data_IF_550079085456
#
_entry.id   IF_550079085456
#
_cell.length_a   1.000
_cell.length_b   1.000
_cell.length_c   1.000
_cell.angle_alpha   90.00
_cell.angle_beta   90.00
_cell.angle_gamma   90.00
#
_symmetry.space_group_name_H-M   'P 1'
#
loop_
_entity.id
_entity.type
_entity.pdbx_description
1 polymer ?
#
# COMPACT_ATOMS: atom_id res chain seq x y z
N UNK A 1 -49.18 -5.79 -27.62
CA UNK A 1 -47.67 -4.93 -27.68
C UNK A 1 -47.61 -4.65 -26.33
N UNK A 2 -47.46 -4.69 -25.51
CA UNK A 2 -46.22 -3.77 -24.11
C UNK A 2 -45.40 -3.39 -24.14
N UNK A 3 -45.12 -1.85 -24.33
CA UNK A 3 -44.24 -1.37 -23.98
C UNK A 3 -43.32 -1.04 -22.87
N UNK A 4 -42.70 -1.80 -21.99
CA UNK A 4 -42.11 -1.42 -20.94
C UNK A 4 -41.61 -0.11 -20.53
N UNK A 5 -41.25 0.24 -19.61
CA UNK A 5 -40.85 1.68 -19.14
C UNK A 5 -39.05 1.40 -19.03
N UNK A 6 -38.84 1.95 -19.94
CA UNK A 6 -37.05 2.19 -20.28
C UNK A 6 -36.50 3.17 -18.95
N UNK A 7 -36.06 2.64 -17.94
CA UNK A 7 -35.74 3.70 -16.67
C UNK A 7 -34.19 3.74 -17.30
N UNK A 8 -34.17 4.96 -18.10
CA UNK A 8 -32.70 5.87 -18.11
C UNK A 8 -32.40 6.22 -16.53
N UNK A 9 -32.05 6.01 -15.71
CA UNK A 9 -31.00 6.29 -14.38
C UNK A 9 -29.71 7.31 -15.39
N UNK A 10 -30.03 8.19 -15.60
CA UNK A 10 -29.11 8.99 -15.98
C UNK A 10 -28.21 9.26 -14.35
N UNK A 11 -26.85 8.51 -14.42
CA UNK A 11 -25.79 8.64 -13.87
C UNK A 11 -25.15 9.91 -13.78
N UNK A 12 -25.49 10.76 -12.80
CA UNK A 12 -24.79 12.58 -12.49
C UNK A 12 -23.40 12.15 -12.64
N UNK A 13 -23.05 13.10 -13.28
CA UNK A 13 -21.46 12.92 -13.41
C UNK A 13 -20.59 13.62 -12.00
N UNK A 14 -20.33 12.37 -11.63
CA UNK A 14 -19.58 12.30 -10.34
C UNK A 14 -18.29 13.41 -10.49
N UNK A 15 -18.45 14.83 -10.39
CA UNK A 15 -17.20 15.65 -9.97
C UNK A 15 -15.62 14.72 -9.33
N UNK A 16 -14.77 14.68 -9.92
CA UNK A 16 -13.52 14.17 -9.32
C UNK A 16 -13.66 14.84 -8.02
N UNK A 17 -13.03 14.08 -6.87
CA UNK A 17 -13.11 14.96 -5.72
C UNK A 17 -11.45 15.83 -5.42
N UNK A 18 -12.09 17.14 -5.36
CA UNK A 18 -10.76 18.10 -5.46
C UNK A 18 -10.15 17.87 -4.02
N UNK A 19 -9.50 18.98 -3.74
CA UNK A 19 -9.15 19.32 -2.29
C UNK A 19 -9.82 19.74 -1.64
N UNK A 20 -10.95 20.17 -2.13
CA UNK A 20 -12.05 20.48 -1.03
C UNK A 20 -12.89 19.78 -0.73
N UNK A 21 -13.14 18.38 -1.35
CA UNK A 21 -13.48 16.57 -0.49
C UNK A 21 -13.06 16.64 0.27
N UNK A 22 -11.50 16.94 0.53
CA UNK A 22 -10.89 16.42 1.53
C UNK A 22 -11.58 17.54 3.28
N UNK A 23 -11.18 18.99 2.63
CA UNK A 23 -11.98 19.62 3.74
C UNK A 23 -13.25 19.94 3.97
N UNK A 24 -14.10 19.30 3.03
CA UNK A 24 -15.60 19.27 3.41
C UNK A 24 -15.84 18.04 4.66
N UNK A 25 -14.43 17.30 4.69
CA UNK A 25 -15.02 16.08 5.67
C UNK A 25 -14.08 16.08 6.76
N UNK A 26 -13.66 17.24 6.87
CA UNK A 26 -12.31 17.43 8.01
C UNK A 26 -11.52 16.24 7.94
N UNK A 27 -10.71 16.11 6.56
CA UNK A 27 -9.73 15.31 6.74
C UNK A 27 -8.50 16.57 6.22
N UNK A 28 -7.25 16.61 7.24
CA UNK A 28 -6.13 17.13 7.22
C UNK A 28 -4.85 16.47 6.48
N UNK A 29 -4.06 17.00 5.95
CA UNK A 29 -2.78 16.45 5.59
C UNK A 29 -2.15 16.97 6.99
N UNK A 30 -1.20 16.10 7.52
CA UNK A 30 -0.92 16.35 8.20
C UNK A 30 1.31 16.35 8.20
N UNK A 31 1.38 15.75 7.28
CA UNK A 31 2.79 16.18 6.83
C UNK A 31 3.35 14.61 5.75
N UNK A 32 4.69 15.13 5.36
CA UNK A 32 5.51 14.50 4.47
C UNK A 32 6.31 12.99 5.55
N UNK A 33 6.34 11.93 5.08
CA UNK A 33 7.10 10.75 5.72
C UNK A 33 8.60 10.39 4.54
N UNK A 34 9.22 11.05 5.31
CA UNK A 34 10.46 10.85 5.02
C UNK A 34 11.62 9.77 5.23
N UNK A 35 11.74 8.93 4.12
CA UNK A 35 12.96 8.01 4.48
C UNK A 35 14.10 7.81 5.32
N UNK A 36 14.48 7.44 6.19
CA UNK A 36 15.37 7.58 6.87
C UNK A 36 16.91 7.36 6.54
N UNK A 37 17.53 7.78 6.65
CA UNK A 37 19.10 7.88 5.93
C UNK A 37 19.47 6.54 5.75
N UNK A 38 20.17 6.64 4.34
CA UNK A 38 20.73 5.19 4.53
C UNK A 38 21.72 4.32 5.80
N UNK A 39 21.96 4.97 6.06
CA UNK A 39 23.35 4.31 7.43
C UNK A 39 22.04 3.25 8.23
N UNK A 40 21.14 4.42 8.58
CA UNK A 40 19.66 3.96 9.83
C UNK A 40 18.89 2.34 8.90
N UNK A 41 18.79 3.03 7.66
CA UNK A 41 17.96 1.82 7.01
C UNK A 41 18.84 0.32 6.88
N UNK A 42 20.00 0.59 6.70
CA UNK A 42 20.82 -0.40 6.02
C UNK A 42 20.99 -1.68 6.28
N UNK A 43 20.97 -1.65 7.81
CA UNK A 43 20.80 -3.08 8.89
C UNK A 43 19.60 -3.47 8.61
N UNK A 44 18.41 -2.61 8.89
CA UNK A 44 17.18 -3.42 8.81
C UNK A 44 16.86 -3.81 7.61
N UNK A 45 17.17 -3.33 6.26
CA UNK A 45 16.99 -3.74 4.76
C UNK A 45 18.04 -4.76 4.91
N UNK A 46 19.67 -5.04 5.37
CA UNK A 46 19.79 -6.10 5.09
C UNK A 46 19.53 -7.35 6.30
N UNK A 47 18.73 -7.45 7.03
CA UNK A 47 18.20 -8.26 7.86
C UNK A 47 16.95 -8.91 7.59
N UNK A 48 16.27 -7.95 6.61
CA UNK A 48 14.89 -8.39 5.86
C UNK A 48 14.95 -9.47 4.68
N UNK A 49 16.55 -9.41 4.24
CA UNK A 49 16.56 -10.20 2.71
C UNK A 49 16.76 -11.52 3.47
N UNK A 50 17.70 -11.73 4.88
CA UNK A 50 17.40 -13.53 5.32
C UNK A 50 16.36 -13.76 5.44
N UNK A 51 14.80 -13.00 5.99
CA UNK A 51 13.35 -13.24 6.23
C UNK A 51 13.14 -14.03 5.09
N UNK A 52 12.39 -15.36 5.53
CA UNK A 52 12.30 -15.98 4.25
C UNK A 52 12.99 -16.80 3.42
N UNK A 53 14.23 -16.90 3.55
CA UNK A 53 15.02 -17.32 2.72
C UNK A 53 14.88 -18.68 2.42
N UNK A 54 14.41 -19.48 2.96
CA UNK A 54 14.28 -20.76 2.60
C UNK A 54 12.97 -21.08 2.25
N UNK A 55 12.45 -20.14 1.98
CA UNK A 55 11.55 -20.11 0.48
C UNK A 55 11.31 -19.60 -0.17
N UNK A 56 10.18 -20.09 -1.20
CA UNK A 56 9.93 -19.72 -2.97
C UNK A 56 10.36 -18.04 -3.23
N UNK A 57 9.61 -17.54 -2.42
CA UNK A 57 9.95 -16.15 -2.69
C UNK A 57 10.88 -15.46 -1.61
N UNK A 58 12.16 -16.01 -1.59
CA UNK A 58 13.45 -15.60 -1.11
C UNK A 58 13.98 -14.07 -1.78
N UNK A 59 14.38 -13.25 -1.00
CA UNK A 59 14.78 -11.81 -1.86
C UNK A 59 15.56 -11.87 -2.83
N UNK A 60 16.82 -13.14 -2.99
CA UNK A 60 17.22 -13.58 -4.76
C UNK A 60 15.93 -14.31 -5.60
N UNK A 61 15.03 -14.69 -5.03
CA UNK A 61 13.96 -15.29 -6.47
C UNK A 61 13.40 -13.90 -6.42
N UNK A 62 12.79 -13.06 -5.51
CA UNK A 62 11.89 -12.01 -5.68
C UNK A 62 12.84 -11.14 -6.86
N UNK A 63 14.51 -10.63 -6.92
CA UNK A 63 15.25 -9.94 -7.44
C UNK A 63 15.31 -10.57 -8.74
N UNK A 64 15.49 -11.74 -9.07
CA UNK A 64 15.49 -12.48 -10.54
C UNK A 64 13.97 -12.48 -11.21
N UNK A 65 12.79 -12.34 -10.36
CA UNK A 65 11.75 -12.41 -11.08
C UNK A 65 11.40 -11.30 -11.66
N UNK A 66 11.77 -9.68 -10.82
CA UNK A 66 11.59 -8.50 -10.89
C UNK A 66 12.68 -8.17 -12.43
N UNK A 67 13.94 -8.32 -12.62
CA UNK A 67 14.67 -8.49 -13.36
C UNK A 67 14.06 -9.53 -14.88
N UNK A 68 13.48 -10.66 -14.72
CA UNK A 68 12.64 -11.27 -15.68
C UNK A 68 11.19 -10.89 -16.41
N UNK A 69 10.73 -10.04 -15.43
CA UNK A 69 9.73 -9.07 -15.64
C UNK A 69 9.90 -7.98 -16.56
N UNK A 70 10.98 -7.52 -16.41
CA UNK A 70 11.57 -5.86 -16.43
C UNK A 70 11.94 -5.66 -18.24
N UNK A 71 12.80 -7.16 -18.53
CA UNK A 71 13.02 -7.91 -19.72
C UNK A 71 12.18 -7.98 -20.66
N UNK A 72 11.02 -9.03 -20.21
CA UNK A 72 10.04 -9.23 -21.17
C UNK A 72 8.31 -8.53 -21.25
N UNK A 73 8.65 -8.00 -20.46
CA UNK A 73 7.16 -7.16 -20.83
C UNK A 73 7.19 -5.94 -21.76
N UNK A 74 5.87 -5.69 -22.07
CA UNK A 74 6.36 -4.12 -23.31
C UNK A 74 4.88 -3.43 -22.38
N UNK A 75 3.74 -4.12 -22.13
CA UNK A 75 2.68 -3.54 -21.26
C UNK A 75 3.06 -3.06 -20.04
N UNK A 76 3.02 -1.88 -20.15
CA UNK A 76 3.09 -1.10 -18.22
C UNK A 76 2.59 -1.32 -17.19
N UNK A 77 1.10 -2.07 -17.84
CA UNK A 77 0.12 -2.20 -16.73
C UNK A 77 0.31 -3.60 -16.56
N UNK A 78 0.57 -4.50 -17.34
CA UNK A 78 0.45 -6.17 -16.88
C UNK A 78 2.01 -6.01 -16.27
N UNK A 79 3.10 -5.22 -16.66
CA UNK A 79 4.26 -5.20 -15.75
C UNK A 79 4.12 -4.95 -14.53
N UNK A 80 3.61 -3.26 -14.37
CA UNK A 80 3.28 -3.24 -12.73
C UNK A 80 2.63 -4.33 -12.34
N UNK A 81 1.65 -4.92 -12.71
CA UNK A 81 0.55 -5.72 -11.58
C UNK A 81 1.45 -6.78 -11.29
N UNK A 82 2.14 -7.90 -12.36
CA UNK A 82 3.23 -8.65 -12.42
C UNK A 82 4.52 -7.98 -10.85
N UNK A 83 4.84 -7.01 -10.88
CA UNK A 83 5.65 -6.22 -10.06
C UNK A 83 5.12 -6.50 -8.92
N UNK A 84 3.93 -5.97 -8.45
CA UNK A 84 3.32 -5.62 -7.05
C UNK A 84 2.94 -6.93 -6.80
N UNK A 85 2.43 -7.85 -7.65
CA UNK A 85 2.22 -9.85 -7.00
C UNK A 85 4.11 -10.11 -6.85
N UNK A 86 4.95 -9.98 -7.19
CA UNK A 86 6.12 -9.97 -6.71
C UNK A 86 6.82 -9.74 -5.34
N UNK A 87 6.26 -8.32 -5.19
CA UNK A 87 6.58 -7.85 -3.81
C UNK A 87 5.22 -8.34 -2.65
N UNK A 88 4.13 -8.39 -2.63
CA UNK A 88 3.13 -8.61 -2.08
C UNK A 88 3.66 -10.29 -1.67
N UNK A 89 4.11 -11.28 -2.64
CA UNK A 89 4.17 -12.41 -2.07
C UNK A 89 5.54 -12.77 -1.73
N UNK A 90 6.21 -11.73 -1.87
CA UNK A 90 7.57 -11.53 -1.09
C UNK A 90 7.53 -11.37 0.51
N UNK A 91 6.33 -10.41 0.65
CA UNK A 91 5.92 -9.73 2.18
C UNK A 91 5.05 -11.35 2.97
N UNK A 92 4.65 -12.24 2.52
CA UNK A 92 4.19 -13.01 2.80
C UNK A 92 5.12 -14.49 3.22
N UNK A 93 6.15 -14.54 2.79
CA UNK A 93 7.30 -15.21 3.26
C UNK A 93 7.87 -14.42 4.45
N UNK A 94 7.83 -13.26 5.08
CA UNK A 94 8.70 -12.33 5.68
C UNK A 94 7.94 -12.39 7.17
N UNK A 95 6.69 -12.88 6.83
CA UNK A 95 5.59 -12.53 8.10
C UNK A 95 6.37 -13.42 9.21
N UNK A 96 6.58 -13.18 10.32
CA UNK A 96 7.08 -14.01 11.74
C UNK A 96 6.07 -14.81 11.85
N UNK A 97 6.02 -16.39 11.99
CA UNK A 97 5.11 -17.73 13.02
C UNK A 97 4.59 -16.29 14.48
N UNK A 98 3.00 -17.22 14.66
CA UNK A 98 2.59 -18.23 13.70
C UNK A 98 1.41 -17.16 12.72
N UNK A 99 1.58 -16.21 12.70
CA UNK A 99 0.59 -15.28 11.71
C UNK A 99 0.95 -15.40 9.94
N UNK A 100 -0.26 -14.92 9.54
CA UNK A 100 0.73 -15.38 8.10
C UNK A 100 -0.54 -14.10 7.29
N UNK A 101 0.22 -13.49 6.19
CA UNK A 101 -0.30 -12.40 5.39
C UNK A 101 -1.07 -13.45 4.24
N UNK A 102 -2.28 -13.17 4.45
CA UNK A 102 -3.16 -13.10 2.82
C UNK A 102 -3.45 -12.12 2.26
N UNK A 103 -3.11 -12.28 0.90
CA UNK A 103 -3.30 -11.18 -0.41
C UNK A 103 -4.34 -11.43 -0.93
N UNK A 104 -4.97 -10.53 -1.10
CA UNK A 104 -6.59 -10.64 -1.69
C UNK A 104 -6.23 -9.66 -3.04
N UNK A 105 -6.38 -9.77 -4.18
CA UNK A 105 -6.72 -9.22 -5.06
C UNK A 105 -8.09 -8.88 -5.52
N UNK A 106 -8.56 -7.01 -5.56
CA UNK A 106 -9.76 -6.47 -5.77
C UNK A 106 -9.70 -6.73 -6.95
N UNK A 107 -11.34 -7.99 -7.40
CA UNK A 107 -11.38 -8.14 -8.71
C UNK A 107 -11.72 -6.82 -9.49
N UNK A 108 -10.81 -6.12 -10.52
CA UNK A 108 -10.74 -5.33 -11.61
C UNK A 108 -11.53 -5.95 -12.23
N UNK A 109 -12.87 -5.15 -12.76
CA UNK A 109 -13.82 -5.36 -14.09
C UNK A 109 -13.08 -4.58 -14.68
N UNK A 110 -12.75 -5.43 -16.14
CA UNK A 110 -12.21 -4.67 -17.13
C UNK A 110 -12.18 -3.26 -17.45
N UNK A 111 -13.38 -2.78 -17.08
CA UNK A 111 -14.15 -1.51 -17.39
C UNK A 111 -14.49 -0.61 -16.28
N UNK A 112 -14.22 -1.07 -15.41
CA UNK A 112 -14.64 0.35 -14.40
C UNK A 112 -12.92 0.87 -13.47
N UNK A 113 -12.27 1.30 -13.94
CA UNK A 113 -11.14 1.84 -13.76
C UNK A 113 -11.65 3.00 -13.07
N UNK A 114 -12.40 2.76 -11.91
CA UNK A 114 -12.44 3.84 -10.41
C UNK A 114 -11.41 4.55 -9.83
N UNK A 115 -10.89 5.78 -10.66
CA UNK A 115 -10.07 6.05 -9.94
C UNK A 115 -9.75 6.05 -8.52
N UNK A 116 -8.73 5.66 -8.36
CA UNK A 116 -8.56 5.23 -6.23
C UNK A 116 -8.85 3.74 -5.81
N UNK A 117 -9.74 3.39 -7.03
CA UNK A 117 -9.77 2.36 -6.02
C UNK A 117 -8.82 0.89 -5.35
N UNK A 118 -8.87 0.43 -4.54
CA UNK A 118 -7.92 -0.54 -4.09
C UNK A 118 -8.06 -1.90 -4.98
N UNK A 119 -6.46 -2.10 -5.27
CA UNK A 119 -6.52 -3.46 -6.40
C UNK A 119 -5.99 -4.86 -5.29
N UNK A 120 -5.50 -4.37 -3.93
CA UNK A 120 -4.92 -5.53 -3.51
C UNK A 120 -5.33 -4.89 -1.77
N UNK A 121 -5.56 -6.17 -1.01
CA UNK A 121 -5.73 -6.07 0.47
C UNK A 121 -5.03 -7.17 0.90
N UNK A 122 -4.27 -6.57 1.89
CA UNK A 122 -3.14 -7.73 2.09
C UNK A 122 -3.19 -7.29 4.00
N UNK A 123 -3.70 -8.61 4.35
CA UNK A 123 -4.83 -9.36 5.63
C UNK A 123 -3.47 -9.98 6.49
N UNK A 124 -3.15 -9.81 7.73
CA UNK A 124 -2.59 -10.23 8.82
C UNK A 124 -3.55 -11.09 9.80
N UNK A 125 -3.29 -12.25 10.11
CA UNK A 125 -4.49 -12.55 11.24
C UNK A 125 -3.34 -14.36 11.30
N UNK A 126 -3.67 -14.72 12.74
CA UNK A 126 -3.84 -16.24 12.83
C UNK A 126 -4.11 -17.25 11.55
N UNK A 127 -3.28 -18.52 11.50
CA UNK A 127 -3.65 -19.41 10.59
C UNK A 127 -5.25 -19.21 10.26
N UNK A 128 -6.07 -19.32 11.57
CA UNK A 128 -7.86 -19.72 11.02
C UNK A 128 -8.11 -18.40 10.85
N UNK A 129 -7.63 -17.59 11.05
CA UNK A 129 -8.35 -16.02 10.12
C UNK A 129 -7.75 -16.25 9.00
N UNK A 130 -6.57 -16.50 8.18
CA UNK A 130 -5.89 -16.64 7.16
C UNK A 130 -6.96 -17.24 6.23
N UNK A 131 -7.10 -18.51 7.12
CA UNK A 131 -7.74 -19.58 5.90
C UNK A 131 -8.97 -19.39 5.80
N UNK A 132 -10.03 -18.55 6.63
CA UNK A 132 -11.45 -18.24 6.42
C UNK A 132 -12.06 -17.02 5.49
N UNK A 133 -10.28 -16.03 5.21
CA UNK A 133 -10.55 -14.83 4.29
C UNK A 133 -9.80 -15.77 2.94
N UNK A 134 -9.18 -16.94 2.77
CA UNK A 134 -9.46 -17.45 1.44
C UNK A 134 -10.60 -18.51 0.97
N UNK A 135 -11.50 -18.59 2.15
CA UNK A 135 -12.74 -19.46 1.93
C UNK A 135 -13.98 -18.26 1.41
N UNK A 136 -13.66 -17.12 2.27
CA UNK A 136 -14.95 -15.52 1.70
C UNK A 136 -14.46 -14.47 1.16
N UNK A 137 -15.59 -14.11 0.56
CA UNK A 137 -14.90 -12.78 -0.30
C UNK A 137 -14.87 -11.82 0.50
N UNK A 138 -13.70 -11.11 0.71
CA UNK A 138 -14.04 -10.11 1.88
C UNK A 138 -14.68 -8.97 1.56
N UNK A 139 -15.87 -8.43 2.08
CA UNK A 139 -16.36 -7.01 2.33
C UNK A 139 -16.04 -7.40 3.97
N UNK A 140 -14.90 -6.59 3.87
CA UNK A 140 -14.41 -6.55 5.36
C UNK A 140 -15.50 -5.44 6.10
N UNK A 141 -15.99 -5.94 7.17
CA UNK A 141 -16.94 -5.54 8.26
C UNK A 141 -16.12 -5.57 9.71
N UNK A 142 -17.42 -4.48 10.63
CA UNK A 142 -16.72 -4.43 11.63
C UNK A 142 -16.70 -6.11 12.60
N UNK A 143 -17.36 -7.06 12.23
CA UNK A 143 -16.93 -8.14 12.57
C UNK A 143 -15.76 -8.93 12.37
N UNK A 144 -15.36 -8.77 10.91
CA UNK A 144 -14.13 -9.63 10.76
C UNK A 144 -13.09 -8.16 11.46
N UNK A 145 -12.82 -7.02 11.47
CA UNK A 145 -12.00 -6.15 11.86
C UNK A 145 -11.60 -6.44 13.71
N UNK A 146 -12.45 -7.30 14.38
CA UNK A 146 -11.71 -7.22 15.70
C UNK A 146 -11.38 -8.70 15.25
N UNK A 147 -11.17 -9.75 14.67
CA UNK A 147 -10.67 -11.18 14.02
C UNK A 147 -9.47 -10.56 13.66
N UNK A 148 -9.30 -9.76 12.77
CA UNK A 148 -8.19 -9.17 11.62
C UNK A 148 -7.75 -8.58 12.47
N UNK A 149 -5.86 -8.89 12.41
CA UNK A 149 -4.83 -8.29 13.40
C UNK A 149 -4.22 -7.08 12.70
N UNK A 150 -4.38 -7.09 11.12
CA UNK A 150 -3.67 -5.81 10.75
C UNK A 150 -4.14 -6.04 8.99
N UNK A 151 -4.68 -5.37 8.77
CA UNK A 151 -5.30 -4.86 7.04
C UNK A 151 -4.59 -3.74 5.78
N UNK A 152 -3.79 -3.90 4.99
CA UNK A 152 -3.07 -2.97 4.71
C UNK A 152 -3.46 -2.98 3.17
N UNK A 153 -4.00 -1.58 2.39
CA UNK A 153 -4.74 -1.35 1.49
C UNK A 153 -3.70 -1.06 0.04
N UNK A 154 -3.72 -1.45 -1.40
CA UNK A 154 -2.73 -0.93 -2.16
C UNK A 154 -4.03 -1.01 -3.55
N UNK A 155 -3.64 0.61 -3.73
CA UNK A 155 -4.21 0.88 -5.28
C UNK A 155 -3.12 1.26 -5.69
N UNK A 156 -3.43 0.98 -7.56
CA UNK A 156 -2.41 0.64 -8.49
C UNK A 156 -2.89 2.29 -8.96
N UNK A 157 -1.31 2.90 -9.43
CA UNK A 157 -1.62 4.30 -9.78
C UNK A 157 -2.30 4.01 -12.04
N UNK A 158 -2.81 4.75 -12.05
CA UNK A 158 -3.49 4.71 -13.61
C UNK A 158 -3.41 6.07 -14.11
N UNK A 159 -3.12 7.21 -13.08
CA UNK A 159 -3.25 8.68 -13.26
C UNK A 159 -2.06 9.26 -12.94
N UNK A 160 -2.07 10.37 -12.58
CA UNK A 160 -1.21 11.37 -12.16
C UNK A 160 -1.56 11.21 -10.45
N UNK A 161 -0.11 11.40 -9.38
CA UNK A 161 -0.32 10.99 -8.02
C UNK A 161 -0.97 11.76 -7.25
N UNK A 162 -1.22 13.13 -7.68
CA UNK A 162 -1.93 14.21 -6.75
C UNK A 162 -3.40 13.87 -6.85
N UNK A 163 -4.01 13.23 -7.93
CA UNK A 163 -5.39 13.18 -8.26
C UNK A 163 -5.87 12.07 -7.80
N UNK A 164 -4.71 10.76 -7.71
CA UNK A 164 -5.08 9.42 -7.47
C UNK A 164 -5.42 9.26 -5.46
N UNK A 165 -4.65 10.39 -5.39
CA UNK A 165 -4.16 10.36 -3.60
C UNK A 165 -5.12 10.55 -2.81
N UNK A 166 -6.40 11.65 -3.35
CA UNK A 166 -7.07 11.71 -2.62
C UNK A 166 -8.12 10.54 -2.48
N UNK A 167 -8.99 9.66 -3.67
CA UNK A 167 -8.89 8.73 -3.97
C UNK A 167 -8.65 7.54 -2.22
N UNK A 168 -7.57 7.55 -2.34
CA UNK A 168 -7.20 6.19 -1.66
C UNK A 168 -7.03 6.63 -0.67
N UNK A 169 -7.13 7.94 -0.03
CA UNK A 169 -7.02 8.27 1.57
C UNK A 169 -8.47 8.58 2.14
N UNK A 170 -9.22 8.53 0.84
CA UNK A 170 -10.97 8.58 1.53
C UNK A 170 -11.23 6.93 1.69
N UNK A 171 -10.51 6.08 0.25
CA UNK A 171 -10.80 4.39 0.78
C UNK A 171 -10.44 4.31 1.96
N UNK A 172 -9.46 4.33 2.15
CA UNK A 172 -8.67 4.09 3.43
C UNK A 172 -9.95 4.40 4.66
N UNK A 173 -9.91 5.48 4.84
CA UNK A 173 -10.82 6.27 5.70
C UNK A 173 -12.21 4.92 6.01
N UNK A 174 -12.51 4.82 4.75
CA UNK A 174 -14.03 4.10 4.49
C UNK A 174 -13.62 3.03 5.10
N UNK A 175 -12.85 2.14 4.71
CA UNK A 175 -12.42 0.74 5.17
C UNK A 175 -11.88 0.83 7.00
N UNK A 176 -11.11 1.67 7.03
CA UNK A 176 -11.11 2.07 8.48
C UNK A 176 -12.40 2.05 9.38
N UNK A 177 -13.05 3.00 8.95
CA UNK A 177 -14.58 3.15 9.53
C UNK A 177 -15.11 1.63 9.46
N UNK A 178 -15.02 1.02 8.57
CA UNK A 178 -15.94 -0.18 8.36
C UNK A 178 -15.25 -0.96 8.99
N UNK A 179 -14.23 -1.05 8.91
CA UNK A 179 -13.53 -2.10 10.42
C UNK A 179 -13.64 -2.26 11.94
N UNK A 180 -13.76 -0.89 11.80
CA UNK A 180 -13.93 -0.32 13.79
C UNK A 180 -12.70 0.04 14.22
N UNK A 181 -11.53 0.97 12.95
CA UNK A 181 -10.07 0.65 13.38
C UNK A 181 -9.78 2.29 13.41
N UNK A 182 -9.49 2.33 13.89
CA UNK A 182 -8.79 4.41 14.06
C UNK A 182 -7.52 4.77 13.39
N UNK A 183 -6.78 3.82 13.15
CA UNK A 183 -5.54 3.67 12.40
C UNK A 183 -5.33 2.75 11.40
N UNK A 184 -4.77 3.36 9.53
CA UNK A 184 -5.00 2.89 8.84
C UNK A 184 -3.45 2.95 7.94
N UNK A 185 -3.04 1.68 7.33
CA UNK A 185 -1.72 2.18 6.18
C UNK A 185 -1.81 1.32 4.95
N UNK A 186 -1.31 1.99 3.86
CA UNK A 186 -2.25 1.71 2.55
C UNK A 186 -0.74 2.06 1.61
N UNK A 187 -0.80 2.02 0.50
CA UNK A 187 -0.17 2.13 -0.70
C UNK A 187 -1.00 2.53 -1.82
N UNK A 188 -0.18 3.48 -2.24
CA UNK A 188 -0.53 3.66 -3.75
C UNK A 188 0.91 3.50 -4.69
N UNK A 189 0.67 3.16 -5.71
CA UNK A 189 1.88 2.52 -6.49
C UNK A 189 1.70 2.44 -8.02
N UNK A 190 2.82 1.91 -8.98
CA UNK A 190 3.16 1.94 -10.36
C UNK A 190 3.45 0.60 -10.74
N UNK A 191 3.55 -0.37 -9.40
CA UNK A 191 4.11 -1.00 -9.32
C UNK A 191 6.11 -0.68 -9.26
N UNK A 192 6.55 0.11 -9.99
CA UNK A 192 7.70 0.69 -9.96
C UNK A 192 8.19 1.17 -8.53
N UNK A 193 7.30 2.07 -8.66
CA UNK A 193 7.00 3.92 -7.55
C UNK A 193 6.26 3.44 -6.77
N UNK A 194 6.38 3.01 -4.99
CA UNK A 194 5.88 3.32 -4.12
C UNK A 194 5.69 4.65 -3.51
N UNK A 195 4.18 4.73 -3.04
CA UNK A 195 3.87 6.32 -1.79
C UNK A 195 3.05 5.27 -0.58
N UNK A 196 3.74 5.34 0.14
CA UNK A 196 3.35 4.81 1.06
C UNK A 196 2.26 6.10 2.17
N UNK A 197 1.03 5.58 2.49
CA UNK A 197 0.16 5.97 3.03
C UNK A 197 -0.67 6.11 4.70
N UNK A 198 -0.15 6.75 5.43
CA UNK A 198 -0.89 6.02 6.92
C UNK A 198 -2.22 7.46 6.98
N UNK A 199 -3.17 6.79 7.98
CA UNK A 199 -4.10 7.70 8.35
C UNK A 199 -4.74 6.84 9.42
N UNK A 200 -5.07 8.56 10.42
CA UNK A 200 -5.34 8.55 11.41
C UNK A 200 -6.91 9.40 11.90
N UNK A 201 -7.80 8.38 12.14
CA UNK A 201 -9.29 8.65 11.90
C UNK A 201 -9.42 9.71 13.86
N UNK A 202 -9.99 10.79 13.84
CA UNK A 202 -10.01 11.47 14.72
C UNK A 202 -11.21 10.57 15.95
N UNK A 203 -10.71 10.94 16.82
CA UNK A 203 -11.58 9.78 18.37
C UNK A 203 -13.26 9.79 17.82
N UNK A 204 -13.62 11.29 17.87
CA UNK A 204 -14.78 11.67 17.23
C UNK A 204 -15.89 11.00 16.15
N UNK A 205 -15.00 10.35 15.27
CA UNK A 205 -15.01 9.94 14.17
C UNK A 205 -15.33 10.79 13.03
N UNK A 206 -15.11 12.46 13.09
CA UNK A 206 -15.11 13.38 12.16
C UNK A 206 -13.87 13.89 12.01
N UNK A 207 -13.55 13.51 10.69
CA UNK A 207 -12.60 13.94 10.33
C UNK A 207 -11.17 12.88 10.56
N UNK A 208 -9.87 13.29 9.73
CA UNK A 208 -9.02 12.24 9.78
C UNK A 208 -7.44 12.79 9.49
N UNK A 209 -6.75 12.84 9.62
CA UNK A 209 -5.24 12.95 9.50
C UNK A 209 -4.35 12.56 8.42
N UNK A 210 -3.74 12.18 7.71
CA UNK A 210 -2.94 11.60 6.97
C UNK A 210 -1.70 12.20 6.61
N UNK A 211 -1.10 11.32 6.38
CA UNK A 211 0.75 11.28 6.32
C UNK A 211 0.79 10.86 4.90
N UNK A 212 2.19 11.36 4.08
CA UNK A 212 2.48 10.41 2.99
C UNK A 212 3.77 10.34 2.52
N UNK A 213 4.29 9.64 1.79
CA UNK A 213 5.67 9.28 1.98
C UNK A 213 5.95 10.29 0.42
N UNK A 214 7.21 10.43 0.65
CA UNK A 214 8.03 10.69 -1.01
C UNK A 214 7.59 9.24 -1.58
N UNK A 215 8.04 9.41 -3.20
CA UNK A 215 7.82 8.68 -4.21
C UNK A 215 9.36 7.45 -4.00
N UNK A 216 9.32 6.51 -3.37
CA UNK A 216 10.32 5.42 -3.93
C UNK A 216 10.19 4.45 -4.59
N UNK A 217 10.94 5.02 -5.84
CA UNK A 217 11.76 4.16 -6.64
C UNK A 217 12.71 3.07 -6.93
N UNK A 218 12.48 2.06 -6.85
CA UNK A 218 13.09 1.54 -6.84
C UNK A 218 14.09 1.00 -8.41
N UNK A 219 15.30 0.32 -8.71
CA UNK A 219 15.71 0.18 -10.41
C UNK A 219 16.20 -1.10 -10.07
N UNK A 220 15.40 -2.16 -11.62
CA UNK A 220 15.98 -3.35 -11.75
C UNK A 220 17.34 -3.00 -12.37
N UNK A 221 18.58 -1.94 -11.83
CA UNK A 221 19.20 -1.97 -12.58
C UNK A 221 20.11 -3.40 -13.02
N UNK A 222 20.41 -3.79 -13.71
CA UNK A 222 20.98 -5.46 -14.50
C UNK A 222 22.22 -5.23 -12.91
N UNK A 223 22.30 -6.20 -12.04
CA UNK A 223 23.46 -6.33 -11.48
C UNK A 223 24.93 -6.13 -12.15
N UNK A 224 25.50 -5.00 -12.60
CA UNK A 224 26.63 -5.21 -13.15
C UNK A 224 27.79 -6.04 -12.95
N UNK A 225 28.39 -6.97 -12.87
CA UNK A 225 29.25 -7.77 -12.73
C UNK A 225 30.38 -6.91 -12.46
N UNK A 226 30.59 -6.46 -11.12
CA UNK A 226 31.56 -5.40 -10.69
C UNK A 226 31.20 -4.26 -10.56
N UNK A 227 30.19 -3.25 -10.66
CA UNK A 227 29.80 -2.67 -9.89
C UNK A 227 30.12 -2.66 -8.50
N UNK A 228 30.39 -1.79 -7.98
CA UNK A 228 31.67 -1.90 -6.78
C UNK A 228 29.62 -1.30 -6.16
N UNK A 229 29.64 -2.56 -4.54
CA UNK A 229 28.38 -2.61 -3.63
C UNK A 229 28.91 -1.36 -2.73
N UNK A 230 29.50 -0.44 -3.09
CA UNK A 230 29.98 1.14 -2.14
C UNK A 230 29.43 2.44 -2.39
N UNK A 231 28.33 2.00 -3.70
CA UNK A 231 27.71 3.19 -3.68
C UNK A 231 26.38 3.24 -2.80
N UNK A 232 26.27 3.80 -1.71
CA UNK A 232 24.97 3.87 -0.68
C UNK A 232 24.18 4.39 -1.37
N UNK A 233 23.78 4.89 -2.08
CA UNK A 233 22.43 5.62 -3.10
C UNK A 233 22.00 4.28 -3.42
N UNK A 234 22.49 3.53 -4.69
CA UNK A 234 22.39 2.61 -5.00
C UNK A 234 21.54 1.69 -4.36
N UNK A 235 22.09 0.91 -2.93
CA UNK A 235 21.37 0.11 -2.15
C UNK A 235 20.01 0.79 -1.33
N UNK A 236 19.82 2.10 -1.45
CA UNK A 236 18.53 2.97 -0.62
C UNK A 236 17.57 2.12 -2.02
N UNK A 237 17.80 2.07 -3.32
CA UNK A 237 16.78 2.08 -4.33
C UNK A 237 16.97 0.48 -4.74
N UNK A 238 16.73 -0.28 -3.69
CA UNK A 238 17.00 -1.85 -4.52
C UNK A 238 15.06 -2.11 -3.98
N UNK A 239 14.92 -3.66 -4.70
CA UNK A 239 13.49 -4.05 -4.47
C UNK A 239 13.63 -4.70 -2.71
N UNK A 240 14.51 -4.78 -2.43
CA UNK A 240 14.50 -5.14 -1.02
C UNK A 240 13.96 -4.61 0.14
N UNK A 241 14.26 -2.92 -0.11
CA UNK A 241 13.28 -1.85 0.92
C UNK A 241 12.20 -2.29 0.47
N UNK A 242 11.59 -1.96 -0.29
CA UNK A 242 10.15 -1.83 -0.65
C UNK A 242 9.22 -3.45 0.12
N UNK A 243 10.18 -4.65 0.16
CA UNK A 243 9.58 -5.54 0.21
C UNK A 243 9.93 -5.77 1.97
N UNK A 244 10.97 -5.23 2.70
CA UNK A 244 11.05 -4.44 3.98
C UNK A 244 10.13 -4.18 4.50
N UNK A 245 9.67 -2.37 3.89
CA UNK A 245 8.94 -1.98 4.24
C UNK A 245 7.78 -2.53 4.66
N UNK A 246 6.82 -2.70 3.13
CA UNK A 246 5.48 -3.65 3.40
C UNK A 246 5.24 -4.72 4.45
N UNK A 247 6.82 -5.70 4.41
CA UNK A 247 6.29 -6.32 5.90
C UNK A 247 5.92 -6.13 7.18
N UNK A 248 6.97 -4.73 7.11
CA UNK A 248 6.44 -3.96 8.43
C UNK A 248 5.01 -3.79 8.74
N UNK A 249 4.69 -2.45 7.75
CA UNK A 249 3.80 -1.65 7.63
C UNK A 249 2.42 -2.63 7.53
N UNK A 250 2.01 -3.86 6.74
CA UNK A 250 1.28 -5.05 6.73
C UNK A 250 1.32 -5.16 8.03
N UNK A 251 1.94 -5.75 8.87
CA UNK A 251 1.89 -5.84 10.61
C UNK A 251 1.49 -4.89 11.32
N UNK A 252 1.41 -3.71 10.84
CA UNK A 252 1.10 -2.73 11.45
C UNK A 252 0.43 -1.42 11.24
N UNK A 253 -0.48 -1.91 10.48
CA UNK A 253 -1.33 -0.97 9.66
C UNK A 253 -2.41 -0.48 10.71
N UNK A 254 -2.87 -1.40 11.74
CA UNK A 254 -4.08 -0.61 12.37
C UNK A 254 -2.91 0.34 14.09
N UNK A 255 -1.90 0.36 13.80
CA UNK A 255 -1.25 1.41 14.79
C UNK A 255 -0.83 2.52 14.61
N UNK A 256 -1.12 3.11 15.37
CA UNK A 256 -0.62 4.97 15.56
C UNK A 256 0.17 4.88 14.88
N UNK A 257 0.60 5.75 13.69
CA UNK A 257 1.60 6.39 13.03
C UNK A 257 2.26 7.28 13.51
N UNK A 258 3.46 7.30 14.61
CA UNK A 258 4.35 8.04 14.61
C UNK A 258 5.36 8.53 13.82
N UNK A 259 6.27 7.14 14.69
CA UNK A 259 7.45 6.77 13.96
C UNK A 259 7.72 5.53 13.69
N UNK A 260 8.83 4.99 12.68
CA UNK A 260 9.32 3.73 12.56
C UNK A 260 10.15 3.24 11.82
N UNK A 261 10.38 2.37 11.59
CA UNK A 261 11.87 2.33 12.10
C UNK A 261 12.28 2.36 10.32
N UNK A 262 11.64 2.69 9.22
CA UNK A 262 11.69 3.14 7.71
C UNK A 262 11.20 4.63 7.52
N UNK A 263 10.64 5.54 7.81
CA UNK A 263 10.09 6.85 7.81
C UNK A 263 10.46 7.46 9.35
N UNK A 264 10.63 8.60 9.11
CA UNK A 264 10.13 9.73 10.28
C UNK A 264 9.13 11.20 9.49
N UNK A 265 8.13 11.54 10.40
CA UNK A 265 7.80 12.60 9.81
C UNK A 265 7.97 13.90 10.26
N UNK A 266 7.73 14.95 9.46
CA UNK A 266 7.78 16.30 9.88
C UNK A 266 6.44 16.70 9.74
N UNK A 267 6.10 17.26 10.64
CA UNK A 267 4.63 17.63 11.26
C UNK A 267 4.68 19.37 10.71
N UNK A 268 4.17 19.96 9.85
CA UNK A 268 3.96 21.03 9.72
C UNK A 268 3.57 22.05 10.67
N UNK A 269 4.11 22.38 11.60
CA UNK A 269 3.97 23.30 12.23
C UNK A 269 3.94 24.26 12.33
N UNK A 270 2.12 24.11 12.34
CA UNK A 270 1.04 25.64 12.39
C UNK A 270 1.82 26.91 13.11
N UNK A 271 2.23 27.86 12.04
CA UNK A 271 2.67 28.90 12.85
C UNK A 271 1.25 29.46 13.79
N UNK A 272 1.54 29.33 15.06
CA UNK A 272 0.69 29.85 15.87
C UNK A 272 0.19 31.22 15.24
N UNK A 273 -1.07 31.12 14.67
CA UNK A 273 -1.28 32.82 14.51
C UNK A 273 -2.45 33.33 15.86
N UNK A 274 -1.83 33.97 16.46
CA UNK A 274 -2.31 34.81 17.28
C UNK A 274 -2.43 36.26 16.46
#
# INVERSE_FOLDING_TARGET
>A
MSSGPQNFRASLPVEPPSWDCLQRFNIQFNGLLHLKSPDEISEPVAASRNLGSDKQWSDGMMHQHISFLSNNFTSKRIFSRAVIDTFMFRATVMIPPPDKLVVVSEDITPMDINPGGINYTAIVGNPNVAELHLQLHPMLDERQGDIITSAFFVAMKNAPVAEQLYYVVLELIARAKSMGKFHIRGALTSGTKWTFVAVDLNPNNDGAEYWVSEEIEFFSSPLIPGASDTDPLLRVREPSLIAAILSTWVQQSFQEFREDQWFTHYTFMRRGGE
#
